data_IF_208223193829
#
_entry.id   IF_208223193829
#
_cell.length_a   1.000
_cell.length_b   1.000
_cell.length_c   1.000
_cell.angle_alpha   90.00
_cell.angle_beta   90.00
_cell.angle_gamma   90.00
#
_symmetry.space_group_name_H-M   'P 1'
#
loop_
_entity.id
_entity.type
_entity.pdbx_description
1 polymer ?
#
# COMPACT_ATOMS: atom_id res chain seq x y z
N UNK A 1 -7.65 -8.27 -8.88
CA UNK A 1 -7.52 -6.83 -8.38
C UNK A 1 -9.26 -6.18 -7.79
N UNK A 2 -9.44 -5.47 -8.75
CA UNK A 2 -11.09 -4.79 -8.30
C UNK A 2 -11.32 -3.06 -8.23
N UNK A 3 -12.48 -3.31 -7.73
CA UNK A 3 -13.27 -1.96 -7.35
C UNK A 3 -13.38 -1.37 -5.83
N UNK A 4 -12.55 -0.65 -4.94
CA UNK A 4 -12.84 -0.20 -3.20
C UNK A 4 -13.57 0.77 -3.42
N UNK A 5 -13.80 1.19 -2.11
CA UNK A 5 -14.93 2.38 -1.79
C UNK A 5 -14.69 3.55 -2.50
N UNK A 6 -13.06 4.15 -2.62
CA UNK A 6 -12.60 4.95 -2.74
C UNK A 6 -11.43 5.16 -3.94
N UNK A 7 -11.02 3.78 -4.36
CA UNK A 7 -9.86 3.81 -5.33
C UNK A 7 -10.40 2.49 -6.21
N UNK A 8 -9.82 2.52 -7.77
CA UNK A 8 -10.18 1.26 -8.51
C UNK A 8 -8.64 0.86 -8.43
N UNK A 9 -8.31 -0.43 -8.72
CA UNK A 9 -7.55 -1.10 -9.09
C UNK A 9 -7.10 -2.05 -9.95
N UNK A 10 -6.72 -1.75 -10.75
CA UNK A 10 -6.21 -2.49 -12.20
C UNK A 10 -4.86 -3.05 -12.61
N UNK A 11 -4.74 -3.97 -13.10
CA UNK A 11 -3.29 -4.61 -13.46
C UNK A 11 -2.86 -3.54 -14.97
N UNK A 12 -1.28 -3.24 -14.66
CA UNK A 12 -0.70 -2.66 -15.53
C UNK A 12 0.89 -3.55 -15.92
N UNK A 13 1.55 -2.55 -16.34
CA UNK A 13 2.92 -3.09 -16.68
C UNK A 13 4.08 -1.75 -16.12
N UNK A 14 5.08 -1.71 -15.66
CA UNK A 14 5.67 -0.43 -16.05
C UNK A 14 7.14 -1.34 -16.84
N UNK A 15 7.69 -0.21 -17.44
CA UNK A 15 8.62 0.14 -18.52
C UNK A 15 9.45 1.47 -17.55
N UNK A 16 10.52 1.17 -17.28
CA UNK A 16 11.57 2.65 -17.12
C UNK A 16 12.54 2.18 -18.11
N UNK A 17 12.67 3.42 -18.40
CA UNK A 17 14.23 3.84 -18.88
C UNK A 17 15.64 3.06 -18.36
N UNK A 18 15.69 3.86 -16.96
CA UNK A 18 16.38 3.07 -16.64
C UNK A 18 16.06 2.71 -15.20
N UNK A 19 16.51 1.28 -15.22
CA UNK A 19 15.95 0.26 -14.39
C UNK A 19 16.78 0.47 -13.04
N UNK A 20 16.30 0.83 -12.09
CA UNK A 20 16.74 0.95 -10.69
C UNK A 20 17.26 -0.57 -10.03
N UNK A 21 18.41 -0.11 -8.80
CA UNK A 21 18.69 -1.61 -8.61
C UNK A 21 17.95 -2.39 -7.41
N UNK A 22 16.37 -1.85 -7.18
CA UNK A 22 15.96 -2.46 -6.00
C UNK A 22 14.66 -1.85 -6.47
N UNK A 23 13.66 -2.05 -5.91
CA UNK A 23 12.03 -1.37 -5.30
C UNK A 23 11.45 -2.09 -6.94
N UNK A 24 10.56 -0.92 -6.90
CA UNK A 24 9.90 -0.71 -8.45
C UNK A 24 10.51 -0.61 -9.57
N UNK A 25 9.86 -1.31 -10.60
CA UNK A 25 10.67 -1.33 -12.43
C UNK A 25 12.12 -1.74 -12.43
N UNK A 26 12.71 -2.91 -11.06
CA UNK A 26 13.99 -3.55 -11.17
C UNK A 26 13.90 -4.56 -12.96
N UNK A 27 12.72 -4.72 -13.33
CA UNK A 27 12.62 -5.55 -14.34
C UNK A 27 11.71 -4.73 -15.88
N UNK A 28 12.09 -5.08 -16.99
CA UNK A 28 11.45 -4.11 -18.14
C UNK A 28 10.20 -4.98 -17.98
N UNK A 29 8.83 -4.22 -18.15
CA UNK A 29 7.63 -4.85 -18.33
C UNK A 29 7.44 -5.42 -17.14
N UNK A 30 7.82 -5.00 -15.92
CA UNK A 30 7.32 -5.50 -14.54
C UNK A 30 5.42 -5.61 -14.34
N UNK A 31 4.99 -6.76 -14.05
CA UNK A 31 3.86 -6.71 -13.50
C UNK A 31 3.66 -5.82 -12.21
N UNK A 32 2.54 -4.93 -12.38
CA UNK A 32 2.33 -3.99 -11.19
C UNK A 32 0.75 -3.65 -10.84
N UNK A 33 0.47 -3.23 -10.21
CA UNK A 33 -0.97 -2.80 -9.23
C UNK A 33 -1.19 -1.30 -9.61
N UNK A 34 -1.94 -1.00 -10.59
CA UNK A 34 -2.45 0.54 -10.51
C UNK A 34 -3.61 1.06 -9.96
N UNK A 35 -3.54 2.43 -8.78
CA UNK A 35 -4.74 2.40 -8.27
C UNK A 35 -4.50 3.87 -8.38
N UNK A 36 -6.02 4.34 -8.76
CA UNK A 36 -6.42 5.74 -9.45
C UNK A 36 -7.77 5.75 -7.86
N UNK A 37 -7.97 6.90 -7.45
CA UNK A 37 -8.99 7.69 -6.95
C UNK A 37 -10.09 7.78 -7.80
N UNK A 38 -11.25 7.91 -6.99
CA UNK A 38 -12.76 8.52 -7.61
C UNK A 38 -13.71 8.70 -6.88
N UNK A 39 -14.35 9.60 -7.07
CA UNK A 39 -15.21 10.60 -6.70
C UNK A 39 -16.49 9.92 -5.86
N UNK A 40 -16.85 8.86 -7.06
CA UNK A 40 -18.07 8.75 -6.95
C UNK A 40 -18.20 7.53 -7.93
N UNK A 41 -18.88 6.23 -7.17
CA UNK A 41 -19.47 5.54 -8.07
C UNK A 41 -20.89 5.40 -7.99
N UNK A 42 -21.88 5.44 -8.85
CA UNK A 42 -23.43 5.64 -9.46
C UNK A 42 -23.52 4.12 -10.57
N UNK A 43 -24.54 3.52 -9.95
CA UNK A 43 -25.35 2.63 -10.98
C UNK A 43 -26.35 3.61 -11.93
N UNK A 44 -26.01 3.71 -13.22
CA UNK A 44 -27.27 4.19 -14.51
C UNK A 44 -27.96 3.58 -14.28
N UNK A 45 -28.97 4.32 -14.37
CA UNK A 45 -30.75 3.29 -13.87
C UNK A 45 -31.32 2.78 -15.12
N UNK A 46 -30.48 3.53 -16.45
CA UNK A 46 -31.52 3.00 -17.75
C UNK A 46 -30.36 1.54 -18.41
N UNK A 47 -29.21 1.63 -18.31
CA UNK A 47 -28.41 0.47 -18.51
C UNK A 47 -28.05 -0.51 -17.50
N UNK A 48 -28.42 -0.24 -16.25
CA UNK A 48 -27.72 -0.85 -15.21
C UNK A 48 -26.48 -0.79 -15.04
N UNK A 49 -26.00 -0.04 -15.95
CA UNK A 49 -24.00 -0.17 -15.46
C UNK A 49 -23.93 0.82 -14.49
N UNK A 50 -22.62 0.09 -13.88
CA UNK A 50 -21.63 1.29 -13.15
C UNK A 50 -20.88 2.51 -13.88
N UNK A 51 -21.06 3.41 -13.66
CA UNK A 51 -20.25 5.11 -13.77
C UNK A 51 -19.74 5.27 -12.47
N UNK A 52 -18.04 5.72 -13.13
CA UNK A 52 -17.57 5.83 -11.86
C UNK A 52 -17.41 7.76 -12.37
N UNK A 53 -17.59 8.76 -11.45
CA UNK A 53 -16.87 10.05 -11.64
C UNK A 53 -15.41 10.18 -11.08
N UNK A 54 -14.95 10.79 -11.82
CA UNK A 54 -13.43 11.21 -11.28
C UNK A 54 -13.25 12.59 -10.67
N UNK A 55 -12.45 12.49 -9.82
CA UNK A 55 -11.92 14.06 -8.99
C UNK A 55 -11.24 14.88 -10.13
N UNK A 56 -10.92 16.37 -10.01
CA UNK A 56 -10.46 16.99 -10.66
C UNK A 56 -8.95 16.71 -10.87
N UNK A 57 -8.05 16.63 -11.75
CA UNK A 57 -6.28 16.51 -11.85
C UNK A 57 -5.69 16.76 -10.61
N UNK A 58 -6.20 18.00 -10.26
CA UNK A 58 -5.04 18.37 -9.41
C UNK A 58 -5.78 17.70 -7.49
N UNK A 59 -7.07 17.39 -7.77
CA UNK A 59 -7.72 16.95 -6.08
C UNK A 59 -6.99 15.62 -6.07
N UNK A 60 -7.01 14.87 -7.32
CA UNK A 60 -6.71 13.37 -7.63
C UNK A 60 -4.75 12.93 -7.59
N UNK A 61 -4.31 14.23 -7.97
CA UNK A 61 -3.20 14.44 -7.61
C UNK A 61 -2.68 14.39 -5.59
N UNK A 62 -3.37 15.35 -5.67
CA UNK A 62 -2.72 15.24 -3.81
C UNK A 62 -3.26 14.23 -2.76
N UNK A 63 -4.46 13.93 -3.39
CA UNK A 63 -5.23 12.46 -2.67
C UNK A 63 -4.30 11.57 -3.14
N UNK A 64 -3.68 11.05 -4.07
CA UNK A 64 -2.34 9.97 -4.53
C UNK A 64 -1.41 10.33 -3.86
N UNK A 65 -0.97 11.82 -3.73
CA UNK A 65 0.74 12.07 -3.12
C UNK A 65 0.02 11.47 -1.63
N UNK A 66 -1.22 11.73 -1.21
CA UNK A 66 -1.29 11.48 0.14
C UNK A 66 -1.43 9.92 0.69
N UNK A 67 -1.34 9.20 -0.37
CA UNK A 67 -1.92 7.43 0.07
C UNK A 67 -0.25 7.08 -0.11
N UNK A 68 0.33 8.00 -1.15
CA UNK A 68 1.77 7.24 -1.14
C UNK A 68 2.69 7.49 0.31
N UNK A 69 2.35 8.89 0.79
CA UNK A 69 2.82 9.28 1.75
C UNK A 69 2.35 8.30 3.18
N UNK A 70 1.41 7.98 3.29
CA UNK A 70 0.56 7.07 4.26
C UNK A 70 1.54 5.64 4.14
N UNK A 71 1.46 5.21 2.87
CA UNK A 71 2.38 4.14 2.69
C UNK A 71 3.91 3.96 2.80
N UNK A 72 4.71 5.55 2.92
CA UNK A 72 5.96 5.51 3.42
C UNK A 72 6.07 5.42 4.43
N UNK A 73 4.82 6.29 5.27
CA UNK A 73 4.93 6.02 7.13
C UNK A 73 4.89 4.66 7.28
N UNK A 74 4.37 3.81 6.73
CA UNK A 74 3.72 2.53 7.07
C UNK A 74 4.97 1.72 6.71
N UNK A 75 5.52 1.99 5.96
CA UNK A 75 7.10 0.76 5.92
C UNK A 75 8.27 1.78 6.97
N UNK A 76 8.35 3.31 7.30
CA UNK A 76 9.28 3.48 8.15
C UNK A 76 8.65 2.92 9.74
N UNK A 77 7.66 2.78 9.90
CA UNK A 77 6.65 2.41 11.28
C UNK A 77 7.18 1.13 11.43
N UNK A 78 7.20 0.41 10.44
CA UNK A 78 7.50 -1.27 10.39
C UNK A 78 9.03 -1.51 10.47
N UNK A 79 9.59 -0.57 9.89
CA UNK A 79 11.15 -0.61 9.83
C UNK A 79 12.00 -0.50 11.33
N UNK A 80 11.01 0.77 11.95
CA UNK A 80 10.81 0.71 13.79
C UNK A 80 10.69 -0.11 14.23
N UNK A 81 9.89 -0.77 14.00
CA UNK A 81 9.43 -1.80 14.54
C UNK A 81 10.69 -2.93 14.93
N UNK A 82 11.23 -3.20 13.59
CA UNK A 82 12.16 -4.40 12.92
C UNK A 82 13.71 -3.86 14.08
N UNK A 83 13.86 -2.72 13.79
CA UNK A 83 14.82 -1.85 14.74
C UNK A 83 15.35 -2.27 16.13
N UNK A 84 13.69 -1.80 16.53
CA UNK A 84 13.37 -2.28 17.98
C UNK A 84 14.14 -3.74 18.78
N UNK A 85 13.02 -4.75 17.74
CA UNK A 85 12.99 -6.00 17.77
C UNK A 85 14.44 -6.80 17.84
N UNK A 86 15.51 -5.78 17.05
CA UNK A 86 17.15 -6.38 16.56
C UNK A 86 17.60 -5.67 17.77
N UNK A 87 17.18 -4.63 18.21
CA UNK A 87 18.10 -4.20 19.71
C UNK A 87 17.49 -4.75 20.49
N UNK A 88 16.58 -5.56 20.76
CA UNK A 88 16.43 -6.16 21.87
C UNK A 88 17.12 -7.99 21.94
N UNK A 89 17.19 -8.73 20.72
CA UNK A 89 18.01 -9.62 20.40
C UNK A 89 19.12 -9.75 21.04
N UNK A 90 19.86 -8.11 20.03
CA UNK A 90 21.39 -7.81 20.27
C UNK A 90 21.89 -8.22 21.95
N UNK A 91 20.87 -7.92 22.72
CA UNK A 91 21.13 -8.26 24.00
C UNK A 91 20.71 -8.97 24.77
N UNK A 92 20.17 -10.56 24.06
CA UNK A 92 19.34 -11.38 24.72
C UNK A 92 20.19 -12.38 24.66
N UNK A 93 20.40 -13.27 25.99
CA UNK A 93 21.46 -14.33 26.35
C UNK A 93 20.87 -15.58 25.40
N UNK A 94 19.49 -15.91 24.69
CA UNK A 94 18.85 -17.06 24.14
C UNK A 94 17.98 -16.65 23.04
N UNK A 95 18.15 -16.58 21.70
CA UNK A 95 17.22 -17.12 20.61
C UNK A 95 16.08 -17.23 20.54
N UNK A 96 14.95 -16.51 20.38
CA UNK A 96 13.75 -16.51 20.91
C UNK A 96 13.08 -17.68 19.86
N UNK A 97 12.45 -18.36 20.64
CA UNK A 97 11.60 -19.86 20.73
C UNK A 97 10.78 -20.14 19.04
N UNK A 98 10.35 -19.20 19.07
CA UNK A 98 9.90 -19.23 17.43
C UNK A 98 10.59 -17.97 16.52
N UNK A 99 10.12 -18.28 14.92
CA UNK A 99 10.48 -17.34 13.63
C UNK A 99 9.54 -16.32 13.99
N UNK A 100 11.04 -15.12 13.91
CA UNK A 100 9.79 -13.61 13.80
C UNK A 100 9.55 -13.49 12.47
N UNK A 101 8.42 -13.05 11.54
CA UNK A 101 7.47 -12.69 10.86
C UNK A 101 8.61 -11.73 10.23
N UNK A 102 9.19 -11.99 8.67
CA UNK A 102 9.25 -10.68 8.23
C UNK A 102 9.36 -10.10 7.33
N UNK A 103 7.86 -9.16 7.28
CA UNK A 103 7.04 -8.75 6.78
C UNK A 103 7.52 -7.23 6.34
N UNK A 104 6.81 -7.01 4.80
CA UNK A 104 7.18 -5.58 4.35
C UNK A 104 5.99 -5.07 3.85
N UNK A 105 5.63 -3.54 3.83
CA UNK A 105 4.79 -3.36 2.78
C UNK A 105 5.63 -2.90 1.39
N UNK A 106 4.32 -3.28 0.89
CA UNK A 106 4.72 -3.29 -0.96
C UNK A 106 5.41 -2.00 -1.28
N UNK A 107 6.29 -2.26 -1.82
CA UNK A 107 6.92 -0.78 -2.98
C UNK A 107 6.29 -0.61 -3.73
N UNK A 108 5.94 1.21 -3.51
CA UNK A 108 4.84 1.75 -4.23
C UNK A 108 5.85 2.97 -4.93
N UNK A 109 5.30 3.62 -6.00
CA UNK A 109 5.45 5.18 -6.65
C UNK A 109 4.18 5.21 -7.03
N UNK A 110 4.50 7.39 -7.15
CA UNK A 110 3.81 8.01 -7.92
C UNK A 110 3.97 7.96 -9.36
N UNK A 111 2.94 7.43 -10.32
CA UNK A 111 2.99 7.94 -11.76
C UNK A 111 2.10 8.97 -12.06
N UNK A 112 2.49 10.23 -12.61
CA UNK A 112 2.50 11.22 -12.77
C UNK A 112 2.08 11.75 -14.54
N UNK A 113 0.57 11.35 -15.08
CA UNK A 113 0.45 11.42 -16.79
C UNK A 113 0.40 12.75 -16.87
N UNK A 114 1.32 14.03 -18.04
CA UNK A 114 0.83 15.30 -18.10
C UNK A 114 0.27 15.34 -19.74
N UNK A 115 -0.39 16.10 -20.16
CA UNK A 115 -1.39 16.60 -21.84
C UNK A 115 0.02 16.78 -22.65
N UNK A 116 0.04 17.01 -23.50
CA UNK A 116 1.37 17.25 -24.50
C UNK A 116 0.65 18.44 -25.14
N UNK A 117 1.56 19.58 -24.51
CA UNK A 117 1.33 20.60 -25.19
C UNK A 117 1.17 20.70 -26.67
N UNK A 118 0.09 20.58 -27.25
CA UNK A 118 0.08 20.72 -28.99
C UNK A 118 0.22 22.18 -29.30
N UNK A 119 1.67 22.51 -29.34
CA UNK A 119 1.03 23.81 -30.36
C UNK A 119 2.25 25.13 -30.14
N UNK A 120 2.95 25.60 -30.85
CA UNK A 120 4.22 26.23 -30.80
C UNK A 120 4.39 27.79 -29.87
N UNK A 121 3.12 27.66 -29.04
CA UNK A 121 2.99 28.97 -28.36
C UNK A 121 3.70 28.50 -26.52
N UNK A 122 4.55 29.33 -26.29
CA UNK A 122 5.61 29.42 -25.47
C UNK A 122 4.84 30.10 -24.11
N UNK A 123 3.87 29.45 -23.57
CA UNK A 123 3.41 29.07 -22.36
C UNK A 123 3.37 27.75 -22.11
N UNK A 124 5.17 27.24 -21.48
CA UNK A 124 5.69 26.19 -20.91
C UNK A 124 5.61 25.92 -19.59
N UNK A 125 4.08 25.43 -19.31
CA UNK A 125 3.14 24.38 -17.92
C UNK A 125 2.51 23.12 -18.22
N UNK A 126 3.09 22.23 -18.51
CA UNK A 126 2.43 20.61 -19.21
C UNK A 126 1.88 20.78 -17.70
N UNK A 127 0.11 21.19 -17.88
CA UNK A 127 -0.72 20.29 -16.61
C UNK A 127 -0.98 18.95 -16.76
N UNK A 128 -0.96 19.07 -15.24
CA UNK A 128 -1.02 17.27 -15.02
C UNK A 128 -2.66 16.62 -15.41
N UNK A 129 -2.44 15.89 -16.00
CA UNK A 129 -3.75 15.07 -16.63
C UNK A 129 -4.39 14.11 -15.53
N UNK A 130 -3.61 12.97 -15.15
CA UNK A 130 -3.82 12.04 -14.46
C UNK A 130 -2.71 11.85 -13.05
N UNK A 131 -2.83 10.91 -12.24
CA UNK A 131 -1.79 10.38 -10.91
C UNK A 131 -2.33 8.94 -10.64
N UNK A 132 -1.55 7.94 -10.73
CA UNK A 132 -2.05 6.91 -10.39
C UNK A 132 -0.87 6.64 -9.34
N UNK A 133 -1.47 5.91 -7.91
CA UNK A 133 -0.38 4.95 -7.38
C UNK A 133 0.01 3.51 -7.88
N UNK A 134 1.30 3.31 -7.83
CA UNK A 134 1.73 2.39 -8.61
C UNK A 134 2.50 1.17 -7.36
N UNK A 135 2.28 0.09 -6.98
CA UNK A 135 2.56 -0.70 -6.74
C UNK A 135 3.16 -2.59 -7.03
N UNK A 136 3.98 -2.81 -6.70
CA UNK A 136 4.07 -4.34 -6.61
C UNK A 136 2.59 -5.03 -6.70
N UNK A 137 2.83 -6.04 -7.67
CA UNK A 137 1.37 -6.68 -7.73
C UNK A 137 2.06 -8.02 -6.74
N UNK A 138 0.64 -8.40 -6.37
CA UNK A 138 0.48 -9.17 -5.15
C UNK A 138 -0.17 -10.51 -5.47
N UNK A 139 0.49 -11.83 -6.42
CA UNK A 139 -0.37 -12.87 -6.71
C UNK A 139 -1.24 -13.04 -5.91
N UNK A 140 -2.44 -12.97 -6.76
CA UNK A 140 -3.53 -13.60 -5.58
C UNK A 140 -4.37 -15.44 -5.71
N UNK A 141 -3.13 -15.89 -5.67
CA UNK A 141 -2.32 -17.57 -5.47
C UNK A 141 -3.13 -17.87 -4.28
N UNK A 142 -3.16 -17.52 -3.26
CA UNK A 142 -3.61 -17.96 -1.77
C UNK A 142 -4.93 -17.43 -1.18
N UNK A 143 -4.80 -15.61 -1.96
CA UNK A 143 -5.89 -15.21 -1.12
C UNK A 143 -5.43 -13.89 -0.50
N UNK A 144 -6.48 -13.39 -0.07
CA UNK A 144 -6.13 -11.91 0.37
C UNK A 144 -6.38 -11.73 2.13
N UNK A 145 -5.89 -11.55 2.89
CA UNK A 145 -6.08 -11.68 4.13
C UNK A 145 -5.91 -10.66 5.23
N UNK A 146 -7.03 -10.09 6.00
CA UNK A 146 -7.54 -9.03 6.49
C UNK A 146 -6.95 -9.70 7.97
N UNK A 147 -6.07 -8.79 8.59
CA UNK A 147 -5.38 -9.93 10.17
C UNK A 147 -5.64 -9.26 11.14
N UNK A 148 -5.77 -7.21 11.03
CA UNK A 148 -6.13 -6.65 12.29
C UNK A 148 -7.23 -5.56 11.81
N UNK A 149 -7.97 -5.69 12.02
CA UNK A 149 -9.25 -4.57 11.96
C UNK A 149 -9.03 -2.79 12.76
N UNK A 150 -9.56 -2.05 12.15
CA UNK A 150 -9.45 -0.40 12.15
C UNK A 150 -10.06 -0.22 13.33
N UNK A 151 -10.65 -0.92 14.28
CA UNK A 151 -11.58 -0.81 15.24
C UNK A 151 -10.83 -1.76 16.33
N UNK A 152 -10.18 -2.90 16.53
CA UNK A 152 -10.23 -3.72 17.34
C UNK A 152 -8.33 -4.25 17.11
N UNK A 153 -7.41 -4.33 18.31
CA UNK A 153 -6.43 -4.37 18.16
C UNK A 153 -6.19 -5.62 18.67
N UNK A 154 -7.24 -6.91 18.32
CA UNK A 154 -6.75 -8.23 18.37
C UNK A 154 -6.49 -8.77 17.05
N UNK A 155 -6.05 -9.90 16.94
CA UNK A 155 -6.29 -10.45 15.34
C UNK A 155 -7.54 -10.69 15.13
N UNK A 156 -8.08 -10.90 14.01
CA UNK A 156 -9.26 -11.21 13.06
C UNK A 156 -9.40 -12.61 13.06
N UNK A 157 -7.84 -13.45 13.29
CA UNK A 157 -7.80 -15.01 12.85
C UNK A 157 -8.42 -15.51 14.04
N UNK A 158 -8.77 -16.77 13.71
CA UNK A 158 -8.95 -18.12 15.09
C UNK A 158 -7.52 -18.59 15.45
N UNK A 159 -7.08 -19.02 16.15
CA UNK A 159 -5.77 -19.51 17.15
C UNK A 159 -5.34 -20.79 16.00
N UNK A 160 -6.34 -21.49 15.26
CA UNK A 160 -5.79 -22.84 14.13
C UNK A 160 -5.65 -22.06 12.82
N UNK A 161 -6.19 -20.81 12.51
CA UNK A 161 -5.01 -20.44 11.52
C UNK A 161 -4.13 -20.20 11.30
N UNK A 162 -3.74 -20.91 10.01
CA UNK A 162 -2.33 -21.22 9.29
C UNK A 162 -1.49 -19.48 9.91
N UNK A 163 -2.18 -18.82 9.67
CA UNK A 163 -1.28 -17.39 9.61
C UNK A 163 -1.55 -16.46 10.93
N UNK A 164 -2.32 -17.35 11.84
CA UNK A 164 -2.44 -16.95 13.21
C UNK A 164 -1.56 -16.15 13.94
N UNK A 165 -0.22 -16.58 13.67
CA UNK A 165 1.26 -16.24 13.72
C UNK A 165 1.44 -15.11 13.20
N UNK A 166 1.11 -14.56 12.34
CA UNK A 166 1.59 -13.30 10.98
C UNK A 166 0.31 -12.24 12.42
N UNK A 167 -1.06 -12.79 12.30
CA UNK A 167 -2.04 -11.57 12.92
C UNK A 167 -1.69 -11.30 14.15
N UNK A 168 -0.91 -12.15 15.14
CA UNK A 168 -0.30 -11.95 16.33
C UNK A 168 1.32 -11.20 16.39
N UNK A 169 1.81 -11.24 15.68
CA UNK A 169 3.27 -10.21 15.12
C UNK A 169 2.52 -9.08 14.92
N UNK A 170 1.40 -8.98 13.96
CA UNK A 170 0.90 -7.33 13.95
C UNK A 170 0.61 -6.62 14.83
N UNK A 171 -0.72 -7.51 15.08
CA UNK A 171 -0.86 -6.64 17.25
C UNK A 171 0.65 -6.36 17.95
N UNK A 172 1.59 -7.28 18.04
CA UNK A 172 2.87 -7.02 18.42
C UNK A 172 3.58 -5.47 17.94
N UNK A 173 3.15 -5.37 17.09
CA UNK A 173 3.94 -4.55 15.94
C UNK A 173 3.32 -3.24 16.13
N UNK A 174 2.02 -2.99 16.56
CA UNK A 174 0.69 -2.18 16.45
C UNK A 174 1.39 -1.87 18.54
N UNK A 175 1.44 -2.26 19.19
CA UNK A 175 1.95 -2.26 20.59
C UNK A 175 2.83 -1.40 20.49
N UNK A 176 3.91 -2.26 19.74
CA UNK A 176 5.74 -1.42 19.64
C UNK A 176 5.17 -0.05 19.58
N UNK A 177 4.85 0.22 18.14
CA UNK A 177 4.53 1.71 17.83
C UNK A 177 3.48 2.05 18.56
N UNK A 178 2.63 2.15 19.18
CA UNK A 178 2.13 3.24 20.15
C UNK A 178 3.08 3.76 21.58
N UNK A 179 3.40 2.31 21.92
CA UNK A 179 4.09 2.68 23.54
C UNK A 179 5.61 3.60 23.00
N UNK A 180 5.76 3.04 21.95
CA UNK A 180 7.03 3.78 21.32
C UNK A 180 7.06 5.02 21.34
N UNK A 181 6.36 5.67 20.38
CA UNK A 181 5.65 6.64 20.15
C UNK A 181 4.93 7.84 20.89
N UNK A 182 5.31 7.38 22.47
CA UNK A 182 3.97 7.91 23.42
C UNK A 182 3.03 7.91 23.34
N UNK A 183 1.57 6.76 22.41
CA UNK A 183 0.77 6.80 22.11
C UNK A 183 0.27 7.19 20.68
N UNK A 184 0.66 8.02 20.07
CA UNK A 184 0.66 9.08 18.87
C UNK A 184 0.73 8.29 17.93
N UNK A 185 1.19 7.61 17.40
CA UNK A 185 0.68 6.55 16.09
C UNK A 185 0.87 5.18 15.90
N UNK A 186 0.38 4.13 15.38
CA UNK A 186 0.41 2.96 14.98
C UNK A 186 -0.20 2.81 13.67
N UNK A 187 0.06 1.28 12.80
CA UNK A 187 -0.49 1.37 12.29
C UNK A 187 -1.67 0.60 12.07
N UNK A 188 -2.98 0.45 11.47
CA UNK A 188 -4.34 -0.28 11.56
C UNK A 188 -4.50 -0.81 10.20
N UNK A 189 -5.64 -1.35 9.66
CA UNK A 189 -6.31 -2.01 8.70
C UNK A 189 -5.01 -2.93 7.86
N UNK A 190 -4.51 -4.08 8.57
CA UNK A 190 -3.38 -4.67 7.86
C UNK A 190 -3.87 -5.99 7.57
N UNK A 191 -4.07 -5.83 5.83
CA UNK A 191 -4.09 -6.90 4.85
C UNK A 191 -3.19 -6.89 4.15
N UNK A 192 -3.31 -8.10 3.36
CA UNK A 192 -2.24 -8.52 2.18
C UNK A 192 -1.45 -10.17 2.18
N UNK A 193 -0.83 -10.29 2.03
CA UNK A 193 -0.95 -11.87 1.48
C UNK A 193 0.69 -12.18 1.73
N UNK A 194 0.92 -13.54 2.60
CA UNK A 194 1.87 -14.17 3.22
C UNK A 194 2.86 -12.92 3.78
N UNK A 195 3.98 -12.38 3.57
CA UNK A 195 4.84 -11.84 3.72
C UNK A 195 5.18 -10.22 3.13
N UNK A 196 4.00 -9.67 2.33
CA UNK A 196 3.44 -8.54 1.95
C UNK A 196 2.26 -8.26 2.03
N UNK A 197 2.27 -6.68 2.64
CA UNK A 197 1.30 -6.18 3.02
C UNK A 197 0.64 -4.30 2.34
N UNK A 198 -0.49 -4.32 2.45
CA UNK A 198 -0.82 -3.11 1.44
C UNK A 198 -1.47 -2.53 3.07
N UNK A 199 -1.77 -1.02 2.94
CA UNK A 199 -2.60 -0.41 3.80
C UNK A 199 -3.76 0.26 3.45
N UNK A 200 -4.94 -0.83 4.07
CA UNK A 200 -6.44 0.18 3.43
C UNK A 200 -6.94 0.68 3.04
#
# INVERSE_FOLDING_TARGET
>A
LGIGTFKSAHTGHLSLIHLPSQGLGTAPNELVTVKRMYRRRTQNTTTGNWVMTRFLPADEHAMIIQEANLLYWASSLMDFTYSFIHLFLSNADEEPPFTIPQLRFVHAGVAVSHDQVAGNNISNTSSIRRTYLVEEFIEESDGFVKFVHDGDANSLLDTDDPFYHIAEFLCFTQHVQYFKTDGTVFLSDLQGMSLLFHHG
#
